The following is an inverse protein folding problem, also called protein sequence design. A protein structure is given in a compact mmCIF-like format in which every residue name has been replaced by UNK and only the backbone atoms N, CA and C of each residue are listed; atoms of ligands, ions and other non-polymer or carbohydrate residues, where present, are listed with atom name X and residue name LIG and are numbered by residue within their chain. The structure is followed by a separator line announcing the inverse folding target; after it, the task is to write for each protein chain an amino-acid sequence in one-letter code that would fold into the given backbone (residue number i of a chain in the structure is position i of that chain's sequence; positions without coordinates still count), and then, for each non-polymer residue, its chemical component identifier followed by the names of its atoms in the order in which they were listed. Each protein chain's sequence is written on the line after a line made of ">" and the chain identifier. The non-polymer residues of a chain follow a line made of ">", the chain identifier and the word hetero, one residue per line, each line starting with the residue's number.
data_IF_016007976178
#
_entry.id   IF_016007976178
#
_cell.length_a   1.000
_cell.length_b   1.000
_cell.length_c   1.000
_cell.angle_alpha   90.00
_cell.angle_beta   90.00
_cell.angle_gamma   90.00
#
_symmetry.space_group_name_H-M   'P 1'
#
loop_
_entity.id
_entity.type
_entity.pdbx_description
1 polymer ?
#
# COMPACT_ATOMS: atom_id res chain seq x y z
N UNK A 1 5.86 27.18 3.28
CA UNK A 1 4.50 27.74 5.00
C UNK A 1 4.11 29.38 5.01
N UNK A 2 4.88 29.88 4.52
CA UNK A 2 4.91 31.86 4.58
C UNK A 2 3.47 31.40 3.41
N UNK A 3 3.76 31.43 2.59
CA UNK A 3 2.51 31.07 1.66
C UNK A 3 0.98 31.40 2.29
N UNK A 4 1.23 30.02 3.66
CA UNK A 4 -0.11 29.93 3.90
C UNK A 4 -0.16 29.87 5.25
N UNK A 5 0.56 30.67 5.67
CA UNK A 5 0.63 31.46 6.90
C UNK A 5 0.04 31.96 7.64
N UNK A 6 -1.22 32.73 7.11
CA UNK A 6 -2.32 33.58 7.39
C UNK A 6 -3.80 32.78 7.29
N UNK A 7 -3.55 31.84 6.58
CA UNK A 7 -5.29 31.33 6.54
C UNK A 7 -4.82 29.04 6.47
N UNK A 8 -4.42 29.44 7.66
CA UNK A 8 -5.28 27.52 7.86
C UNK A 8 -6.32 26.91 7.87
N UNK A 9 -7.40 28.19 8.37
CA UNK A 9 -9.28 27.49 7.91
C UNK A 9 -9.46 27.36 6.93
N UNK A 10 -8.77 27.93 5.68
CA UNK A 10 -9.46 27.54 4.21
C UNK A 10 -9.73 26.55 3.88
N UNK A 11 -10.40 25.91 3.70
CA UNK A 11 -10.55 24.61 2.77
C UNK A 11 -9.54 24.21 1.89
N UNK A 12 -8.93 23.06 1.61
CA UNK A 12 -7.92 22.52 0.50
C UNK A 12 -8.34 22.85 -0.68
N UNK A 13 -10.12 22.59 -0.91
CA UNK A 13 -11.09 22.58 -2.13
C UNK A 13 -10.68 24.00 -3.10
N UNK A 14 -10.54 25.45 -1.71
CA UNK A 14 -10.79 26.54 -2.25
C UNK A 14 -9.72 26.61 -3.02
N UNK A 15 -8.26 26.40 -2.46
CA UNK A 15 -7.27 26.44 -3.10
C UNK A 15 -6.87 26.18 -4.85
N UNK A 16 -6.12 27.36 -5.33
CA UNK A 16 -5.83 27.07 -6.86
C UNK A 16 -5.06 25.57 -7.04
N UNK A 17 -4.71 25.01 -7.73
CA UNK A 17 -4.84 23.97 -8.60
C UNK A 17 -2.83 23.67 -7.88
N UNK A 18 -2.34 25.03 -8.63
CA UNK A 18 -0.62 25.02 -8.12
C UNK A 18 -0.11 24.90 -6.59
N UNK A 19 -1.56 26.14 -5.73
CA UNK A 19 -1.38 25.66 -4.40
C UNK A 19 -1.64 24.48 -3.55
N UNK A 20 -2.41 23.43 -4.17
CA UNK A 20 -2.80 22.63 -4.07
C UNK A 20 -1.80 21.77 -4.01
N UNK A 21 -0.98 21.58 -4.92
CA UNK A 21 0.07 20.65 -5.69
C UNK A 21 1.38 21.12 -4.69
N UNK A 22 1.72 22.27 -3.95
CA UNK A 22 2.61 22.82 -3.60
C UNK A 22 2.59 22.34 -2.55
N UNK A 23 1.08 22.09 -1.67
CA UNK A 23 0.51 22.03 -0.02
C UNK A 23 1.09 20.74 0.01
N UNK A 24 1.10 19.92 -1.69
CA UNK A 24 0.58 18.44 -1.40
C UNK A 24 1.64 17.47 -1.34
N UNK A 25 3.04 18.40 -1.94
CA UNK A 25 4.51 18.29 -2.06
C UNK A 25 5.18 18.70 -0.62
N UNK A 26 4.85 19.63 0.26
CA UNK A 26 5.53 20.32 1.04
C UNK A 26 5.19 18.88 2.41
N UNK A 27 3.83 18.56 2.32
CA UNK A 27 3.06 17.25 3.10
C UNK A 27 3.80 16.58 3.35
N UNK A 28 3.98 15.51 1.79
CA UNK A 28 4.87 14.65 1.63
C UNK A 28 6.25 14.78 2.35
N UNK A 29 6.64 15.77 2.23
CA UNK A 29 8.35 16.18 3.41
C UNK A 29 8.06 15.69 4.56
N UNK A 30 7.20 16.95 4.89
CA UNK A 30 6.94 16.92 6.91
C UNK A 30 6.37 15.65 7.25
N UNK A 31 6.30 14.58 6.48
CA UNK A 31 6.08 12.90 7.04
C UNK A 31 7.24 12.41 7.56
N UNK A 32 8.72 12.97 7.36
CA UNK A 32 10.13 12.59 8.16
C UNK A 32 9.90 11.03 6.57
N UNK A 33 9.53 10.76 5.69
CA UNK A 33 9.45 9.81 4.71
C UNK A 33 11.05 9.63 4.08
N UNK A 34 11.91 9.11 3.98
CA UNK A 34 13.27 8.55 3.14
C UNK A 34 13.11 8.34 2.18
N UNK A 35 11.98 8.66 1.04
CA UNK A 35 11.64 8.59 0.25
C UNK A 35 10.36 9.27 -0.61
N UNK A 36 10.34 9.95 -1.65
CA UNK A 36 8.85 10.79 -1.99
C UNK A 36 8.92 10.22 -3.32
N UNK A 37 7.95 9.83 -3.63
CA UNK A 37 7.47 9.28 -5.23
C UNK A 37 6.27 10.08 -5.68
N UNK A 38 6.74 10.98 -6.77
CA UNK A 38 5.29 12.16 -7.73
C UNK A 38 5.35 11.38 -8.51
N UNK A 39 4.52 10.94 -9.06
CA UNK A 39 3.98 11.13 -10.38
C UNK A 39 2.67 11.65 -10.95
N UNK A 40 3.24 12.21 -11.95
CA UNK A 40 3.38 13.88 -12.90
C UNK A 40 2.78 15.02 -11.86
N UNK A 41 3.66 15.39 -11.10
CA UNK A 41 3.63 16.61 -10.26
C UNK A 41 2.96 18.07 -10.73
N UNK A 42 3.27 17.77 -11.98
CA UNK A 42 3.04 19.36 -12.84
C UNK A 42 1.87 19.18 -13.56
N UNK A 43 0.93 18.14 -13.66
CA UNK A 43 -0.04 17.75 -14.89
C UNK A 43 -0.96 18.77 -14.44
N UNK A 44 -1.64 19.47 -15.37
CA UNK A 44 -2.42 20.36 -15.30
C UNK A 44 -2.17 22.13 -15.31
N UNK A 45 -1.14 21.84 -14.73
CA UNK A 45 -0.63 23.03 -14.49
C UNK A 45 -0.65 24.23 -15.68
N UNK A 46 -0.73 25.26 -15.57
CA UNK A 46 -0.36 26.62 -16.69
C UNK A 46 1.48 26.85 -16.30
N UNK A 47 1.90 26.64 -17.37
CA UNK A 47 3.36 27.01 -17.79
C UNK A 47 4.19 27.76 -16.54
N UNK A 48 3.68 28.80 -15.83
CA UNK A 48 4.11 29.35 -14.51
C UNK A 48 4.40 28.16 -13.38
N UNK A 49 3.22 28.02 -13.35
CA UNK A 49 3.10 26.80 -12.21
C UNK A 49 3.83 25.59 -11.93
N UNK A 50 4.20 25.15 -13.44
CA UNK A 50 5.21 23.78 -13.81
C UNK A 50 6.62 23.80 -13.30
N UNK A 51 7.01 25.31 -13.65
CA UNK A 51 8.14 25.90 -13.20
C UNK A 51 8.38 26.13 -11.48
N UNK A 52 7.26 26.19 -11.46
CA UNK A 52 7.38 26.85 -9.58
C UNK A 52 7.17 25.25 -8.89
N UNK A 53 6.67 24.06 -9.27
CA UNK A 53 6.19 23.32 -8.39
C UNK A 53 7.72 22.51 -9.10
N UNK A 54 8.37 22.13 -9.84
CA UNK A 54 9.89 21.91 -10.34
C UNK A 54 10.97 22.90 -9.29
N UNK A 55 10.81 23.55 -9.31
CA UNK A 55 11.85 24.29 -8.21
C UNK A 55 11.51 24.02 -6.93
N UNK A 56 10.63 23.78 -6.47
CA UNK A 56 10.24 23.17 -5.05
C UNK A 56 10.99 21.76 -5.17
N UNK A 57 10.48 20.82 -5.92
CA UNK A 57 10.83 19.63 -5.67
C UNK A 57 12.34 19.32 -5.70
N UNK A 58 13.16 20.23 -6.50
CA UNK A 58 14.82 20.30 -7.07
C UNK A 58 15.02 20.54 -5.74
N UNK A 59 14.49 21.82 -4.72
CA UNK A 59 14.76 22.63 -3.34
C UNK A 59 14.69 21.07 -2.45
N UNK A 60 13.39 20.21 -2.32
CA UNK A 60 13.00 19.12 -1.27
C UNK A 60 14.28 17.70 -1.67
N UNK A 61 14.50 17.95 -2.92
CA UNK A 61 15.87 16.69 -3.06
C UNK A 61 16.86 16.81 -2.47
N UNK A 62 17.03 17.88 -1.79
CA UNK A 62 18.49 18.24 -0.77
C UNK A 62 18.31 17.39 0.11
N UNK A 63 16.95 17.51 0.47
CA UNK A 63 16.88 17.01 2.06
C UNK A 63 16.52 15.53 2.16
N UNK A 64 15.55 15.28 1.40
CA UNK A 64 15.04 13.77 1.29
C UNK A 64 14.94 12.74 -0.81
N UNK A 65 15.51 11.94 -0.56
CA UNK A 65 15.37 10.89 -1.72
C UNK A 65 14.10 11.05 -2.62
N UNK A 66 13.92 12.24 -4.13
CA UNK A 66 13.10 12.02 -4.64
C UNK A 66 12.72 10.80 -6.01
N UNK A 67 11.55 10.25 -6.64
CA UNK A 67 11.36 9.74 -7.54
C UNK A 67 10.31 10.80 -8.10
N UNK A 68 10.58 11.21 -9.65
CA UNK A 68 9.68 11.81 -10.42
C UNK A 68 9.42 11.26 -11.37
N UNK A 69 8.32 10.97 -11.85
CA UNK A 69 8.01 10.25 -12.97
C UNK A 69 6.95 11.36 -13.59
N UNK A 70 7.80 11.82 -14.82
CA UNK A 70 7.00 13.21 -15.69
C UNK A 70 7.50 12.58 -17.48
N UNK A 71 6.16 12.82 -18.29
CA UNK A 71 6.48 12.88 -19.26
C UNK A 71 7.13 14.14 -20.20
N UNK A 72 7.13 15.22 -19.34
CA UNK A 72 7.65 16.67 -19.27
C UNK A 72 9.05 16.95 -19.42
N UNK A 73 10.01 16.84 -20.39
CA UNK A 73 11.49 16.81 -20.70
C UNK A 73 11.47 18.46 -20.10
N UNK A 74 10.67 19.22 -19.94
CA UNK A 74 10.96 20.58 -19.26
C UNK A 74 10.72 20.54 -17.75
N UNK A 75 10.25 19.79 -17.32
CA UNK A 75 10.48 19.20 -16.02
C UNK A 75 11.16 19.02 -15.54
N UNK A 76 11.70 17.35 -16.45
CA UNK A 76 12.76 16.85 -15.59
C UNK A 76 14.37 17.56 -15.78
N UNK A 77 14.42 18.02 -17.20
CA UNK A 77 15.76 19.04 -17.20
C UNK A 77 15.79 20.20 -16.15
N UNK A 78 14.54 20.72 -15.46
CA UNK A 78 14.95 21.49 -14.34
C UNK A 78 14.94 21.02 -13.38
N UNK A 79 13.86 19.96 -12.63
CA UNK A 79 14.36 19.01 -11.66
C UNK A 79 16.09 18.55 -11.40
N UNK A 80 16.86 17.93 -13.06
CA UNK A 80 18.12 17.67 -12.96
C UNK A 80 17.96 15.71 -12.36
N UNK A 81 19.33 15.90 -11.99
CA UNK A 81 20.10 14.69 -11.19
C UNK A 81 20.26 13.31 -12.25
N UNK A 82 19.45 12.25 -11.65
CA UNK A 82 19.59 11.19 -12.69
C UNK A 82 18.01 10.99 -13.16
N UNK A 83 17.87 10.68 -14.62
CA UNK A 83 17.42 10.43 -15.42
C UNK A 83 17.00 9.09 -15.96
N UNK A 84 15.79 8.27 -15.95
CA UNK A 84 15.82 6.78 -16.56
C UNK A 84 14.62 6.82 -17.34
N UNK A 85 15.05 6.42 -18.73
CA UNK A 85 13.87 6.66 -19.73
C UNK A 85 13.70 5.48 -19.39
N UNK A 86 11.59 5.04 -19.07
CA UNK A 86 11.05 3.85 -19.24
C UNK A 86 10.34 4.20 -20.33
N UNK A 87 10.54 2.96 -21.17
CA UNK A 87 9.73 2.80 -22.29
C UNK A 87 9.44 0.80 -22.47
N UNK A 88 8.46 0.74 -23.13
CA UNK A 88 7.68 -0.45 -23.16
C UNK A 88 7.72 -1.66 -21.93
N UNK A 89 7.70 -0.92 -20.77
CA UNK A 89 7.77 -1.85 -19.60
C UNK A 89 9.45 -1.88 -19.03
N UNK A 90 10.03 -1.04 -19.63
CA UNK A 90 11.80 -1.18 -19.14
C UNK A 90 12.70 -0.03 -19.38
N UNK A 91 13.49 0.12 -18.31
CA UNK A 91 14.66 1.27 -18.06
C UNK A 91 15.13 0.68 -19.22
N UNK A 92 15.62 1.61 -20.14
CA UNK A 92 15.98 1.69 -21.39
C UNK A 92 17.46 1.93 -21.34
N UNK A 93 17.39 3.46 -20.41
CA UNK A 93 18.66 4.33 -20.46
C UNK A 93 18.28 4.82 -19.02
N UNK A 94 19.56 5.02 -18.24
CA UNK A 94 19.87 5.84 -17.10
C UNK A 94 21.32 6.40 -17.15
N UNK A 95 20.92 7.71 -17.07
CA UNK A 95 22.33 8.60 -17.09
C UNK A 95 22.06 10.14 -16.17
N UNK A 96 23.01 10.68 -16.16
CA UNK A 96 22.55 11.80 -14.97
C UNK A 96 21.95 13.17 -16.52
N UNK A 97 21.03 13.91 -15.93
CA UNK A 97 20.03 14.63 -16.59
C UNK A 97 20.98 15.66 -18.11
N UNK A 98 22.14 15.84 -17.75
CA UNK A 98 22.70 16.80 -18.79
C UNK A 98 23.34 15.63 -19.69
N UNK A 99 24.27 14.66 -19.44
CA UNK A 99 24.56 13.02 -20.41
C UNK A 99 23.24 12.94 -21.16
N UNK A 100 22.19 12.17 -20.63
CA UNK A 100 20.77 12.00 -21.13
C UNK A 100 20.19 12.54 -22.23
N UNK A 101 20.26 14.29 -22.06
CA UNK A 101 19.59 15.49 -22.90
C UNK A 101 20.61 15.76 -23.99
N UNK A 102 22.16 15.89 -23.29
CA UNK A 102 22.85 16.42 -24.39
C UNK A 102 23.29 15.52 -25.21
N UNK A 103 23.62 13.83 -24.87
CA UNK A 103 24.13 12.58 -25.02
C UNK A 103 23.63 11.65 -25.01
N UNK A 104 22.34 10.97 -25.80
CA UNK A 104 21.62 10.00 -25.50
C UNK A 104 21.92 8.99 -25.91
N UNK A 105 22.67 7.94 -25.37
CA UNK A 105 23.02 7.08 -25.61
C UNK A 105 22.34 5.86 -26.58
N UNK A 106 21.03 5.45 -26.51
CA UNK A 106 20.09 4.91 -27.02
C UNK A 106 19.24 5.61 -28.07
N UNK A 107 18.65 4.75 -29.39
CA UNK A 107 17.71 5.24 -30.24
C UNK A 107 16.55 5.26 -29.35
N UNK A 108 16.06 4.88 -28.63
CA UNK A 108 15.12 5.45 -27.67
C UNK A 108 14.95 6.37 -27.20
N UNK A 109 16.12 7.03 -26.73
CA UNK A 109 16.12 8.08 -25.74
C UNK A 109 16.70 8.95 -26.92
N UNK A 110 17.47 8.87 -27.78
CA UNK A 110 17.19 9.96 -29.00
C UNK A 110 16.19 10.00 -29.70
N UNK A 111 15.54 9.21 -29.86
CA UNK A 111 13.32 9.75 -30.38
C UNK A 111 13.16 10.51 -29.34
N UNK A 112 12.85 9.82 -27.89
CA UNK A 112 12.96 11.09 -26.82
C UNK A 112 12.99 12.42 -26.47
N UNK A 113 14.05 12.64 -26.82
CA UNK A 113 14.91 13.76 -26.74
C UNK A 113 14.19 15.06 -27.71
N UNK A 114 14.44 14.03 -29.00
CA UNK A 114 13.70 14.98 -30.20
C UNK A 114 12.11 14.89 -30.34
N UNK A 115 11.78 14.38 -29.67
CA UNK A 115 10.30 14.60 -30.64
C UNK A 115 9.18 14.26 -28.97
N UNK A 116 10.02 14.17 -27.55
CA UNK A 116 9.29 13.77 -26.26
C UNK A 116 8.50 12.21 -26.12
N UNK A 117 8.77 11.63 -27.36
CA UNK A 117 8.10 10.01 -27.20
C UNK A 117 9.16 8.80 -27.50
N UNK A 118 9.15 7.94 -27.02
CA UNK A 118 9.55 6.69 -27.49
C UNK A 118 8.74 5.68 -27.69
N UNK A 119 8.88 5.49 -29.22
CA UNK A 119 7.48 4.09 -29.59
C UNK A 119 8.05 3.02 -29.42
N UNK A 120 8.05 2.46 -28.23
CA UNK A 120 8.12 1.09 -27.96
C UNK A 120 6.84 0.35 -27.27
N UNK A 121 6.74 -0.48 -27.64
CA UNK A 121 5.61 -1.41 -27.30
C UNK A 121 5.43 -1.79 -25.89
N UNK A 122 4.30 -1.95 -25.40
CA UNK A 122 4.09 -2.40 -23.88
C UNK A 122 4.22 -4.07 -23.85
N UNK A 123 4.75 -4.69 -23.11
CA UNK A 123 4.93 -5.75 -22.92
C UNK A 123 3.98 -7.05 -23.22
N UNK A 124 2.59 -6.47 -23.02
CA UNK A 124 1.25 -7.16 -23.50
C UNK A 124 0.78 -6.61 -24.60
N UNK A 125 1.46 -5.39 -25.45
CA UNK A 125 0.66 -5.04 -26.87
C UNK A 125 0.26 -6.85 -27.31
N UNK A 126 -1.08 -6.56 -28.20
CA UNK A 126 -1.96 -7.04 -28.83
C UNK A 126 -0.92 -7.11 -30.11
N UNK A 127 -1.00 -8.15 -30.73
CA UNK A 127 -0.03 -8.08 -32.33
C UNK A 127 -1.39 -7.18 -33.06
N UNK A 128 -2.39 -7.00 -32.99
CA UNK A 128 -3.41 -6.16 -33.62
C UNK A 128 -2.68 -4.33 -33.73
N UNK A 129 -1.92 -4.32 -32.39
CA UNK A 129 -1.39 -3.04 -32.17
C UNK A 129 -0.42 -2.80 -32.17
N UNK A 130 0.66 -3.52 -32.77
CA UNK A 130 1.81 -3.30 -33.39
C UNK A 130 2.11 -2.95 -34.71
N UNK A 131 3.22 -2.31 -35.04
CA UNK A 131 3.05 -1.70 -36.55
C UNK A 131 3.39 -2.72 -37.34
N UNK A 132 2.96 -3.24 -38.81
CA UNK A 132 3.31 -4.48 -39.62
C UNK A 132 5.38 -4.59 -39.42
N UNK A 133 6.00 -3.90 -39.23
CA UNK A 133 7.86 -4.25 -39.62
C UNK A 133 7.84 -3.86 -38.09
N UNK A 134 7.10 -4.31 -36.76
CA UNK A 134 7.85 -3.73 -35.31
C UNK A 134 7.53 -5.26 -34.87
N UNK A 135 8.68 -6.47 -34.34
CA UNK A 135 8.60 -6.94 -33.64
C UNK A 135 8.07 -7.02 -32.19
N UNK A 136 7.29 -7.86 -31.91
CA UNK A 136 6.30 -8.16 -30.36
C UNK A 136 8.22 -7.92 -29.38
N UNK A 137 7.74 -7.10 -28.25
CA UNK A 137 8.72 -6.82 -27.40
C UNK A 137 8.78 -7.98 -26.40
N UNK A 138 10.31 -7.98 -26.30
CA UNK A 138 10.39 -9.73 -25.35
C UNK A 138 9.35 -9.53 -24.26
N UNK A 139 9.11 -10.73 -23.83
CA UNK A 139 8.69 -10.18 -21.98
C UNK A 139 9.38 -10.32 -20.95
N UNK A 140 8.49 -9.70 -20.00
CA UNK A 140 9.53 -8.96 -18.84
C UNK A 140 10.24 -9.96 -17.92
N UNK A 141 11.47 -9.34 -17.84
CA UNK A 141 12.31 -9.94 -17.26
C UNK A 141 12.28 -10.79 -15.98
N UNK A 142 12.21 -12.09 -15.76
CA UNK A 142 11.95 -13.03 -14.61
C UNK A 142 11.50 -11.95 -13.06
N UNK A 143 12.11 -11.53 -12.97
CA UNK A 143 12.78 -11.12 -11.60
C UNK A 143 11.60 -9.97 -11.58
N UNK A 144 11.26 -9.24 -12.88
CA UNK A 144 10.13 -8.40 -12.57
C UNK A 144 8.53 -8.95 -12.60
N UNK A 145 8.86 -10.13 -13.53
CA UNK A 145 7.16 -10.77 -13.58
C UNK A 145 6.78 -11.34 -11.58
N UNK A 146 8.35 -12.01 -11.48
CA UNK A 146 8.24 -12.39 -9.92
C UNK A 146 7.37 -11.41 -8.82
N UNK A 147 8.11 -9.47 -8.84
CA UNK A 147 8.12 -8.81 -8.12
C UNK A 147 6.27 -8.02 -8.05
N UNK A 148 6.35 -8.44 -9.33
CA UNK A 148 4.78 -8.05 -9.56
C UNK A 148 3.78 -9.18 -9.39
N UNK A 149 4.28 -10.45 -9.31
CA UNK A 149 3.24 -11.68 -8.61
C UNK A 149 3.24 -11.65 -6.98
N UNK A 150 4.48 -11.02 -6.43
CA UNK A 150 4.39 -11.09 -5.31
C UNK A 150 3.89 -9.65 -4.76
N UNK A 151 3.18 -9.16 -5.24
CA UNK A 151 2.68 -7.34 -5.03
C UNK A 151 1.06 -7.70 -5.42
N UNK A 152 1.03 -8.78 -5.89
CA UNK A 152 -0.41 -9.28 -6.69
C UNK A 152 -1.37 -10.10 -5.49
N UNK A 153 -1.57 -9.62 -4.14
CA UNK A 153 -2.49 -10.51 -3.54
C UNK A 153 -3.56 -10.18 -4.32
N UNK A 154 -5.01 -11.03 -3.55
CA UNK A 154 -6.55 -11.09 -3.91
C UNK A 154 -6.98 -9.59 -4.01
N UNK A 155 -7.72 -9.10 -4.98
CA UNK A 155 -8.42 -7.76 -4.89
C UNK A 155 -8.85 -7.28 -3.40
N UNK A 156 -7.90 -6.49 -2.86
CA UNK A 156 -8.77 -5.23 -2.18
C UNK A 156 -8.27 -6.24 -0.59
N UNK A 157 -7.02 -6.77 -1.10
CA UNK A 157 -6.12 -7.33 -0.09
C UNK A 157 -4.93 -7.01 0.37
N UNK A 158 -4.96 -6.27 2.36
CA UNK A 158 -4.10 -5.32 2.65
C UNK A 158 -3.41 -6.11 3.59
N UNK A 159 -2.12 -6.19 3.98
CA UNK A 159 -1.07 -6.33 5.03
C UNK A 159 -1.48 -5.34 6.49
N UNK A 160 -1.87 -6.15 7.24
CA UNK A 160 -1.62 -4.89 8.80
C UNK A 160 0.00 -5.52 9.22
N UNK A 161 0.08 -6.34 9.17
CA UNK A 161 1.48 -6.19 9.54
C UNK A 161 2.49 -7.27 8.18
N UNK A 162 2.80 -6.97 6.86
CA UNK A 162 3.85 -7.60 6.36
C UNK A 162 4.17 -8.90 6.18
N UNK A 163 3.45 -9.75 5.66
CA UNK A 163 4.51 -11.22 5.84
C UNK A 163 3.72 -12.18 6.92
N UNK A 164 3.23 -11.41 7.88
CA UNK A 164 2.74 -11.79 9.39
C UNK A 164 0.83 -11.59 8.96
N UNK A 165 -0.10 -10.78 9.12
CA UNK A 165 -1.17 -10.90 9.42
C UNK A 165 -1.86 -9.64 8.20
N UNK A 166 -2.71 -10.04 7.30
CA UNK A 166 -3.58 -9.39 6.65
C UNK A 166 -4.89 -9.64 6.75
N UNK A 167 -6.02 -8.93 5.87
CA UNK A 167 -7.09 -8.99 5.99
C UNK A 167 -7.70 -8.49 4.11
N UNK A 168 -8.66 -8.90 3.58
CA UNK A 168 -9.22 -9.19 2.45
C UNK A 168 -10.60 -9.45 2.42
N UNK A 169 -11.42 -8.66 1.20
CA UNK A 169 -13.41 -9.21 0.86
C UNK A 169 -13.02 -10.63 1.13
N UNK A 170 -14.14 -11.55 0.76
CA UNK A 170 -14.33 -12.94 1.04
C UNK A 170 -13.92 -13.16 -0.52
N UNK A 171 -12.87 -14.31 -0.67
CA UNK A 171 -12.20 -14.78 -1.80
C UNK A 171 -13.66 -15.49 -2.84
N UNK A 172 -13.96 -15.26 -3.91
CA UNK A 172 -14.89 -15.48 -4.99
C UNK A 172 -15.67 -14.72 -4.81
N UNK A 173 -16.07 -13.51 -4.49
CA UNK A 173 -16.93 -12.55 -4.09
C UNK A 173 -16.84 -11.46 -5.80
N UNK A 174 -15.88 -11.15 -6.12
CA UNK A 174 -15.47 -10.66 -7.42
C UNK A 174 -15.21 -11.15 -8.65
N UNK A 175 -14.17 -12.09 -8.54
CA UNK A 175 -13.75 -12.79 -9.51
C UNK A 175 -13.74 -14.67 -9.15
N UNK A 176 -13.55 -15.49 -9.57
CA UNK A 176 -13.28 -16.98 -9.40
C UNK A 176 -12.61 -16.88 -8.08
N UNK A 177 -12.95 -18.26 -7.23
CA UNK A 177 -12.70 -18.30 -6.07
C UNK A 177 -11.15 -18.95 -5.78
N UNK A 178 -10.77 -19.72 -6.99
CA UNK A 178 -9.73 -20.52 -7.28
C UNK A 178 -8.20 -19.13 -7.86
N UNK A 179 -8.50 -18.49 -8.29
CA UNK A 179 -7.56 -16.60 -8.75
C UNK A 179 -7.45 -16.73 -7.23
N UNK A 180 -8.43 -16.14 -6.33
CA UNK A 180 -8.35 -15.26 -4.98
C UNK A 180 -7.35 -16.31 -4.48
N UNK A 181 -7.51 -17.52 -4.41
CA UNK A 181 -6.92 -18.41 -3.30
C UNK A 181 -5.31 -18.81 -3.78
N UNK A 182 -5.05 -18.50 -5.34
CA UNK A 182 -4.13 -18.71 -5.65
C UNK A 182 -3.08 -17.45 -5.20
N UNK A 183 -3.52 -15.98 -5.70
CA UNK A 183 -3.65 -14.71 -4.75
C UNK A 183 -2.67 -14.87 -3.34
N UNK A 184 -3.56 -15.68 -2.32
CA UNK A 184 -3.13 -16.31 -1.40
C UNK A 184 -2.13 -16.72 -1.14
N UNK A 185 -1.79 -17.76 -1.99
CA UNK A 185 -0.35 -18.64 -2.36
C UNK A 185 0.66 -18.34 -2.09
N UNK A 186 0.48 -17.04 -2.70
CA UNK A 186 1.52 -15.98 -3.42
C UNK A 186 1.82 -15.24 -2.61
N UNK A 187 1.19 -14.63 -1.54
CA UNK A 187 1.33 -14.00 -0.42
C UNK A 187 2.11 -15.12 0.71
N UNK A 188 2.20 -16.37 0.49
CA UNK A 188 2.00 -17.02 1.41
C UNK A 188 1.58 -17.47 2.51
N UNK A 189 0.02 -17.00 2.55
CA UNK A 189 -0.73 -17.34 3.39
C UNK A 189 -0.77 -18.82 3.62
N UNK A 190 -0.72 -18.64 4.68
CA UNK A 190 -1.12 -20.67 5.26
C UNK A 190 -2.32 -20.78 6.15
N UNK A 191 -2.97 -19.79 6.18
CA UNK A 191 -4.36 -19.76 7.32
C UNK A 191 -5.73 -18.63 7.23
N UNK A 192 -6.65 -18.77 6.87
CA UNK A 192 -7.72 -18.08 5.80
C UNK A 192 -8.52 -17.73 7.34
N UNK A 193 -8.95 -16.88 7.91
CA UNK A 193 -9.85 -17.00 9.22
C UNK A 193 -10.84 -16.40 8.84
N UNK A 194 -12.21 -16.63 8.52
CA UNK A 194 -13.54 -16.30 8.00
C UNK A 194 -14.37 -15.87 9.43
N UNK A 195 -14.34 -14.43 8.83
CA UNK A 195 -15.25 -13.88 9.94
C UNK A 195 -17.10 -13.38 9.88
N UNK A 196 -17.36 -14.13 8.46
CA UNK A 196 -18.71 -14.48 8.26
C UNK A 196 -19.56 -15.26 9.29
N UNK A 197 -21.02 -15.17 9.19
CA UNK A 197 -21.72 -15.61 10.99
C UNK A 197 -21.81 -17.56 9.95
N UNK A 198 -21.08 -17.62 8.72
CA UNK A 198 -20.88 -19.12 8.17
C UNK A 198 -19.72 -19.35 7.25
N UNK A 199 -19.09 -20.36 7.76
CA UNK A 199 -17.92 -20.84 6.71
C UNK A 199 -18.16 -20.67 4.94
N UNK A 200 -17.92 -19.75 4.55
CA UNK A 200 -17.88 -19.49 3.27
C UNK A 200 -16.92 -20.01 2.19
N UNK A 201 -16.01 -20.95 2.35
CA UNK A 201 -15.49 -21.16 1.59
C UNK A 201 -14.84 -23.20 2.68
N UNK A 202 -15.47 -23.82 1.58
CA UNK A 202 -14.77 -25.32 2.25
C UNK A 202 -13.23 -25.62 2.38
N UNK A 203 -13.08 -26.03 4.00
CA UNK A 203 -11.84 -26.68 3.55
C UNK A 203 -11.06 -27.77 2.13
N UNK A 204 -12.19 -28.33 1.51
CA UNK A 204 -11.51 -28.93 0.11
C UNK A 204 -11.44 -28.29 -0.80
N UNK A 205 -11.67 -26.90 -0.49
CA UNK A 205 -11.15 -25.76 -1.64
C UNK A 205 -9.91 -24.74 -1.31
N UNK A 206 -9.59 -24.79 -0.05
CA UNK A 206 -8.52 -24.58 0.47
C UNK A 206 -7.01 -25.16 0.54
N UNK A 207 -7.32 -26.78 0.69
CA UNK A 207 -6.31 -27.20 0.62
C UNK A 207 -5.39 -27.54 -0.40
N UNK A 208 -6.06 -27.28 -1.60
CA UNK A 208 -4.87 -27.79 -2.74
C UNK A 208 -3.82 -26.38 -2.70
N UNK A 209 -4.19 -24.99 -2.14
CA UNK A 209 -3.30 -24.35 -2.31
C UNK A 209 -2.38 -24.19 -0.72
N UNK A 210 -2.63 -24.94 0.40
CA UNK A 210 -1.92 -25.09 1.33
C UNK A 210 -2.03 -24.29 2.28
N UNK A 211 -3.58 -23.83 2.04
CA UNK A 211 -4.09 -23.02 3.00
C UNK A 211 -5.41 -23.81 4.14
N UNK A 212 -5.13 -23.48 5.51
CA UNK A 212 -6.39 -23.81 6.10
C UNK A 212 -7.20 -23.21 6.60
N UNK A 213 -8.02 -23.37 6.57
CA UNK A 213 -9.39 -22.95 6.84
C UNK A 213 -9.18 -22.72 8.79
N UNK A 214 -10.04 -21.85 9.15
CA UNK A 214 -10.16 -21.51 10.71
C UNK A 214 -11.71 -20.47 10.34
N UNK A 215 -12.82 -20.58 11.27
CA UNK A 215 -14.01 -20.36 11.35
C UNK A 215 -14.39 -19.25 12.68
N UNK A 216 -14.39 -17.99 12.95
CA UNK A 216 -14.74 -17.60 13.68
C UNK A 216 -15.59 -16.73 13.64
N UNK A 217 -16.91 -16.95 14.31
CA UNK A 217 -18.64 -16.07 13.76
C UNK A 217 -18.75 -14.50 14.58
N UNK A 218 -18.99 -13.42 13.61
CA UNK A 218 -19.20 -12.43 13.89
C UNK A 218 -20.34 -11.75 12.89
N UNK A 219 -21.26 -11.61 13.78
CA UNK A 219 -22.63 -11.21 13.35
C UNK A 219 -22.30 -9.63 12.46
N UNK A 220 -23.15 -9.71 11.18
CA UNK A 220 -22.46 -8.10 10.25
C UNK A 220 -22.83 -6.95 11.08
N UNK A 221 -21.91 -6.06 10.50
CA UNK A 221 -21.78 -4.80 11.51
C UNK A 221 -21.90 -4.82 13.01
N UNK A 222 -21.76 -6.12 13.72
CA UNK A 222 -21.31 -5.91 15.21
C UNK A 222 -20.22 -6.21 15.17
N UNK A 223 -19.38 -5.96 16.57
CA UNK A 223 -17.91 -6.78 17.36
C UNK A 223 -18.17 -7.66 18.25
N UNK A 224 -17.52 -9.16 18.59
CA UNK A 224 -17.56 -10.42 18.94
C UNK A 224 -17.75 -9.60 20.47
N UNK A 225 -18.16 -10.55 21.45
CA UNK A 225 -17.79 -10.35 22.70
C UNK A 225 -16.52 -10.13 23.01
N UNK A 226 -15.86 -9.62 23.68
CA UNK A 226 -14.39 -9.25 24.11
C UNK A 226 -13.68 -10.94 24.92
N UNK A 227 -14.40 -11.76 25.82
CA UNK A 227 -13.73 -12.63 25.72
C UNK A 227 -13.47 -13.44 24.64
N UNK A 228 -14.30 -13.88 23.95
CA UNK A 228 -14.64 -14.89 22.61
C UNK A 228 -13.39 -13.82 21.69
N UNK A 229 -13.28 -12.49 21.24
CA UNK A 229 -12.07 -11.99 20.72
C UNK A 229 -10.63 -12.36 21.33
N UNK A 230 -10.82 -12.13 22.28
CA UNK A 230 -9.20 -12.49 23.49
C UNK A 230 -8.72 -14.03 22.97
N UNK A 231 -9.83 -15.07 23.51
CA UNK A 231 -9.47 -16.13 22.88
C UNK A 231 -8.98 -16.51 21.07
N UNK A 232 -9.58 -15.53 20.34
CA UNK A 232 -9.01 -15.18 18.82
C UNK A 232 -7.72 -15.17 18.89
N UNK A 233 -7.50 -13.72 19.48
CA UNK A 233 -6.28 -13.06 19.59
C UNK A 233 -4.89 -14.21 20.17
N UNK A 234 -5.49 -14.84 21.20
CA UNK A 234 -4.38 -15.88 21.65
C UNK A 234 -3.83 -16.67 21.03
N UNK A 235 -5.00 -17.71 20.11
CA UNK A 235 -4.81 -18.13 18.77
C UNK A 235 -4.02 -17.73 17.55
N UNK A 236 -3.94 -16.38 17.35
CA UNK A 236 -3.86 -15.77 16.09
C UNK A 236 -2.02 -15.52 16.45
N UNK A 237 -1.54 -15.17 17.69
CA UNK A 237 -0.50 -14.67 18.08
C UNK A 237 0.11 -15.81 17.84
N UNK A 238 -0.29 -17.76 18.93
CA UNK A 238 0.17 -18.87 18.68
C UNK A 238 0.57 -18.80 17.41
N UNK A 239 -0.21 -19.13 16.26
CA UNK A 239 -0.15 -19.63 14.88
C UNK A 239 1.20 -18.59 13.59
N UNK A 240 1.05 -17.02 14.36
CA UNK A 240 1.93 -16.12 13.63
C UNK A 240 3.67 -16.28 14.30
N UNK A 241 3.58 -17.25 16.10
CA UNK A 241 4.76 -17.75 16.65
C UNK A 241 5.39 -18.59 16.10
N UNK A 242 4.29 -19.51 15.39
CA UNK A 242 4.64 -20.74 14.68
C UNK A 242 5.25 -20.09 13.95
N UNK A 243 5.53 -19.09 13.07
CA UNK A 243 5.81 -18.99 11.19
C UNK A 243 4.47 -19.04 10.87
N UNK A 244 3.17 -19.21 11.11
CA UNK A 244 2.37 -19.01 10.19
C UNK A 244 1.87 -17.29 9.55
N UNK A 245 1.37 -17.47 7.92
CA UNK A 245 1.34 -15.87 7.49
C UNK A 245 -0.48 -16.49 7.76
N UNK A 246 -1.31 -15.17 8.51
CA UNK A 246 -2.72 -15.20 8.48
C UNK A 246 -3.17 -14.62 7.74
N UNK A 247 -4.01 -14.90 6.98
CA UNK A 247 -5.46 -13.82 6.53
C UNK A 247 -6.75 -13.70 6.73
N UNK A 248 -7.26 -12.84 7.25
CA UNK A 248 -8.55 -12.71 7.80
C UNK A 248 -9.62 -12.00 6.51
N UNK A 249 -10.56 -12.46 6.56
CA UNK A 249 -11.85 -12.05 5.69
C UNK A 249 -13.26 -12.14 6.16
N UNK A 250 -14.27 -11.01 5.50
CA UNK A 250 -15.21 -10.92 6.09
C UNK A 250 -16.25 -10.70 4.56
N UNK A 251 -17.59 -10.45 4.73
CA UNK A 251 -18.07 -10.60 3.01
C UNK A 251 -16.95 -9.16 2.31
N UNK A 252 -17.02 -8.24 2.77
CA UNK A 252 -16.51 -7.26 2.23
C UNK A 252 -15.26 -6.22 2.67
N UNK A 253 -14.23 -7.21 3.28
CA UNK A 253 -13.15 -6.86 4.10
C UNK A 253 -12.95 -5.73 5.37
N UNK A 254 -14.02 -5.26 5.30
CA UNK A 254 -14.00 -3.88 6.07
C UNK A 254 -14.22 -3.72 7.10
N UNK A 255 -15.86 -3.63 7.72
CA UNK A 255 -15.83 -3.83 9.10
C UNK A 255 -15.35 -4.99 10.42
N UNK A 256 -15.97 -5.92 9.93
CA UNK A 256 -15.37 -7.19 10.61
C UNK A 256 -14.01 -7.32 11.05
N UNK A 257 -13.48 -7.53 9.61
CA UNK A 257 -11.98 -7.73 9.22
C UNK A 257 -11.56 -6.26 9.95
N UNK A 258 -11.75 -5.90 9.62
CA UNK A 258 -10.54 -4.33 10.39
C UNK A 258 -10.59 -4.17 11.61
N UNK A 259 -11.89 -4.50 12.41
CA UNK A 259 -12.07 -4.56 13.96
C UNK A 259 -11.37 -5.80 14.28
N UNK A 260 -10.83 -7.03 14.04
CA UNK A 260 -10.17 -8.14 14.72
C UNK A 260 -8.90 -7.63 14.07
N UNK A 261 -8.44 -6.76 13.25
CA UNK A 261 -7.14 -6.70 12.45
C UNK A 261 -6.89 -5.44 14.08
N UNK A 262 -7.28 -4.61 13.90
CA UNK A 262 -7.16 -3.49 14.82
C UNK A 262 -7.27 -4.05 16.43
N UNK A 263 -7.70 -4.79 16.77
CA UNK A 263 -7.37 -5.96 17.92
C UNK A 263 -6.70 -6.31 17.68
N UNK A 264 -6.24 -6.88 17.03
CA UNK A 264 -4.71 -7.49 17.79
C UNK A 264 -3.41 -6.74 17.77
N UNK A 265 -3.66 -5.56 17.15
CA UNK A 265 -2.56 -4.47 17.78
C UNK A 265 -2.96 -4.20 19.28
N UNK A 266 -4.25 -4.06 19.77
CA UNK A 266 -4.37 -3.68 21.36
C UNK A 266 -3.52 -4.92 21.73
N UNK A 267 -4.03 -6.40 21.62
CA UNK A 267 -3.56 -7.01 22.43
C UNK A 267 -2.27 -7.24 22.38
N UNK A 268 -1.95 -6.66 21.00
CA UNK A 268 0.05 -6.29 20.79
C UNK A 268 0.53 -5.16 21.63
N UNK A 269 -0.18 -4.44 22.70
CA UNK A 269 -0.09 -3.63 23.77
C UNK A 269 -0.43 -2.07 22.95
N UNK A 270 -0.92 -1.74 21.64
CA UNK A 270 -1.72 -0.25 21.45
C UNK A 270 -2.44 0.21 21.97
N UNK A 271 -2.84 1.26 21.99
CA UNK A 271 -4.25 2.10 22.81
C UNK A 271 -5.19 1.44 21.72
N UNK A 272 -6.55 1.52 22.26
CA UNK A 272 -7.27 1.39 21.18
C UNK A 272 -7.22 2.35 19.78
N UNK A 273 -7.20 3.94 20.31
CA UNK A 273 -6.83 4.99 19.48
C UNK A 273 -5.85 4.97 18.36
N UNK A 274 -4.51 4.20 19.10
CA UNK A 274 -3.30 4.04 18.19
C UNK A 274 -3.84 2.92 17.08
N UNK A 275 -4.28 1.48 17.12
CA UNK A 275 -4.44 0.67 16.74
C UNK A 275 -5.57 1.18 15.82
N UNK A 276 -6.79 1.72 15.83
CA UNK A 276 -8.03 2.31 14.88
C UNK A 276 -7.37 3.23 14.35
N UNK A 277 -6.30 4.23 14.64
CA UNK A 277 -5.57 5.31 13.32
C UNK A 277 -4.63 4.38 12.29
N UNK A 278 -4.05 3.37 13.15
CA UNK A 278 -3.31 2.39 12.19
C UNK A 278 -4.21 1.29 11.44
N UNK A 279 -5.06 1.22 11.53
CA UNK A 279 -5.74 0.63 10.73
C UNK A 279 -6.22 1.28 9.82
N UNK A 280 -6.98 2.78 9.95
CA UNK A 280 -7.41 3.16 8.62
C UNK A 280 -6.24 4.36 8.00
N UNK A 281 -5.02 4.05 8.79
CA UNK A 281 -4.18 4.43 7.72
C UNK A 281 -3.92 3.64 6.67
N UNK A 282 -3.80 2.27 6.91
CA UNK A 282 -3.90 1.13 6.05
C UNK A 282 -5.37 1.34 4.94
N UNK A 283 -6.13 0.91 5.55
CA UNK A 283 -7.43 0.93 4.95
C UNK A 283 -8.59 2.02 5.72
N UNK A 284 -8.52 3.33 4.80
CA UNK A 284 -9.85 4.39 5.84
C UNK A 284 -11.20 3.78 5.67
N UNK A 285 -11.37 2.68 5.43
CA UNK A 285 -12.79 1.51 5.35
C UNK A 285 -13.03 0.73 6.99
N UNK A 286 -11.91 0.69 7.35
CA UNK A 286 -11.66 -0.33 8.16
C UNK A 286 -12.31 0.27 9.72
N UNK A 287 -13.02 -0.79 10.41
CA UNK A 287 -13.92 -0.13 11.54
C UNK A 287 -15.28 0.64 11.04
N UNK A 288 -16.13 0.01 11.02
CA UNK A 288 -17.27 0.68 10.33
C UNK A 288 -18.49 1.44 11.00
N UNK A 289 -18.32 0.67 12.01
CA UNK A 289 -19.54 1.00 13.40
C UNK A 289 -19.03 1.89 14.35
N UNK A 290 -19.94 2.49 15.22
CA UNK A 290 -19.66 3.05 16.39
C UNK A 290 -19.45 1.60 17.60
N UNK A 291 -20.52 0.50 17.20
CA UNK A 291 -20.13 -0.69 18.10
C UNK A 291 -18.92 -1.03 17.97
N UNK A 292 -18.02 -1.28 16.87
CA UNK A 292 -16.74 -1.88 16.67
C UNK A 292 -15.91 -0.97 17.31
N UNK A 293 -15.73 0.25 17.18
CA UNK A 293 -15.51 1.47 17.82
C UNK A 293 -15.02 1.19 19.01
N UNK A 294 -16.18 0.79 19.80
CA UNK A 294 -16.45 0.24 21.16
C UNK A 294 -15.77 -1.01 21.96
N UNK A 295 -15.86 -1.91 20.87
CA UNK A 295 -15.09 -3.05 21.16
C UNK A 295 -13.64 -2.83 21.17
N UNK A 296 -13.05 -1.92 20.15
CA UNK A 296 -11.82 -1.58 20.48
C UNK A 296 -11.06 -1.14 22.14
N UNK A 297 -11.60 0.00 22.79
CA UNK A 297 -11.63 0.31 23.95
C UNK A 297 -12.24 -0.24 24.59
N UNK A 298 -13.54 -1.36 24.63
CA UNK A 298 -13.50 -2.26 26.14
C UNK A 298 -12.86 -3.52 25.75
N UNK A 299 -12.16 -3.60 25.09
CA UNK A 299 -10.90 -4.82 24.75
C UNK A 299 -9.94 -4.05 25.21
N UNK A 300 -9.25 -2.93 25.16
CA UNK A 300 -8.26 -1.98 26.18
C UNK A 300 -8.63 -2.14 27.54
N UNK A 301 -9.96 -1.91 27.80
CA UNK A 301 -9.95 -1.77 29.46
C UNK A 301 -9.80 -3.05 30.10
N UNK A 302 -10.37 -3.99 29.31
CA UNK A 302 -10.45 -5.85 29.37
C UNK A 302 -9.35 -6.26 30.08
N UNK A 303 -8.26 -5.65 29.31
CA UNK A 303 -6.76 -5.94 29.33
C UNK A 303 -5.88 -5.67 30.42
N UNK A 304 -6.64 -4.09 30.43
CA UNK A 304 -5.70 -3.43 31.70
C UNK A 304 -6.46 -3.79 33.19
N UNK A 305 -7.11 -4.71 33.39
CA UNK A 305 -7.87 -5.10 34.13
C UNK A 305 -7.40 -6.52 34.72
N UNK A 306 -6.63 -7.11 34.03
CA UNK A 306 -6.27 -8.35 34.18
C UNK A 306 -4.91 -8.10 33.91
N UNK A 307 -3.96 -8.09 34.56
CA UNK A 307 -2.63 -8.03 34.30
C UNK A 307 -1.54 -9.46 34.55
N UNK A 308 -2.67 -10.00 35.33
CA UNK A 308 -1.79 -11.38 35.45
C UNK A 308 -2.48 -12.98 34.84
N UNK A 309 -2.50 -12.48 33.89
CA UNK A 309 -2.35 -13.58 32.59
C UNK A 309 -0.76 -13.76 32.16
N UNK A 310 -0.21 -13.61 33.13
CA UNK A 310 1.43 -13.55 32.39
C UNK A 310 1.78 -15.28 31.66
N UNK A 311 1.32 -15.38 30.59
CA UNK A 311 1.60 -15.59 29.52
C UNK A 311 1.80 -14.85 28.11
N UNK A 312 0.74 -13.49 28.87
CA UNK A 312 1.18 -12.21 28.15
C UNK A 312 1.94 -11.68 28.30
N UNK A 313 3.25 -12.09 28.07
CA UNK A 313 4.75 -11.00 28.01
C UNK A 313 4.01 -10.10 26.88
N UNK A 314 4.50 -8.66 26.85
CA UNK A 314 4.59 -7.92 25.39
C UNK A 314 5.50 -8.63 24.51
N UNK A 315 4.84 -9.14 23.64
CA UNK A 315 6.54 -9.83 22.68
C UNK A 315 7.43 -8.44 22.75
N UNK A 316 8.62 -8.98 23.32
CA UNK A 316 9.22 -8.21 23.62
C UNK A 316 9.78 -7.61 22.35
N UNK A 317 9.39 -5.92 22.26
CA UNK A 317 9.39 -5.12 20.69
C UNK A 317 9.90 -5.94 19.50
N UNK A 318 8.82 -6.99 19.13
CA UNK A 318 9.55 -7.83 17.89
C UNK A 318 8.81 -7.22 16.96
N UNK A 319 8.07 -6.30 17.15
CA UNK A 319 7.58 -5.17 16.15
C UNK A 319 8.20 -3.81 15.99
N UNK A 320 9.78 -3.62 16.02
CA UNK A 320 10.21 -2.68 15.54
C UNK A 320 10.19 -2.04 13.95
N UNK A 321 8.55 -2.03 13.54
CA UNK A 321 7.94 -1.50 13.04
C UNK A 321 8.70 0.29 12.88
N UNK A 322 9.30 1.21 12.12
CA UNK A 322 9.70 2.51 12.85
C UNK A 322 9.18 2.99 12.46
N UNK A 323 8.48 3.29 13.99
CA UNK A 323 7.47 4.60 14.12
C UNK A 323 7.53 5.16 15.69
N UNK A 324 8.58 4.31 16.78
CA UNK A 324 8.69 5.42 17.62
C UNK A 324 10.32 6.01 17.79
N UNK A 325 9.80 7.70 17.25
CA UNK A 325 10.58 8.72 17.37
C UNK A 325 10.26 8.90 18.79
N UNK A 326 11.65 8.25 19.64
CA UNK A 326 12.08 8.71 20.95
C UNK A 326 11.97 10.37 20.69
N UNK A 327 11.63 11.24 21.81
CA UNK A 327 10.94 12.53 21.84
C UNK A 327 12.05 13.64 21.49
#
# INVERSE_FOLDING_TARGET
>A
LERFANDFARSVVDLTILEQRLLAAARAVLTGAALVMLDEPTARLADEGVYEVADLIGRMAKAVGIIVVTHDQRVAKRIGGRVALLAGGRILETRNASSFYDLPASPEARAFVRSGRASVPSPNARPEQLSPSQPPPPPLPAAARAAVAARVGPNGFHWLVPGVIGGLPRPGIVRELETDLEGLQRLRVTRLVTLEEYPSIAEEDLAPFGIRGHHFRIDDMAAPPVEDAVQLFEQLRSWTSDGEVIALHCRAGLGRTGTILAGYLVCEGWTALEALERARSINPRWVQSAEQVCFLQDLELWLSERPDRSGVAPASRLFVLPLRKER
#
